data_IF_922147733324
#
_entry.id   IF_922147733324
#
_cell.length_a   1.000
_cell.length_b   1.000
_cell.length_c   1.000
_cell.angle_alpha   90.00
_cell.angle_beta   90.00
_cell.angle_gamma   90.00
#
_symmetry.space_group_name_H-M   'P 1'
#
loop_
_entity.id
_entity.type
_entity.pdbx_description
1 polymer ?
#
# COMPACT_ATOMS: atom_id res chain seq x y z
N UNK A 1 -24.07 -6.29 -7.80
CA UNK A 1 -22.85 -6.17 -7.71
C UNK A 1 -22.06 -5.34 -6.92
N UNK A 2 -22.64 -5.04 -5.93
CA UNK A 2 -21.07 -4.11 -5.01
C UNK A 2 -21.32 -5.04 -4.32
N UNK A 3 -20.77 -6.23 -4.28
CA UNK A 3 -19.52 -6.82 -2.86
C UNK A 3 -18.18 -6.89 -3.53
N UNK A 4 -17.73 -6.74 -4.26
CA UNK A 4 -15.79 -7.29 -4.38
C UNK A 4 -15.51 -6.17 -4.06
N UNK A 5 -15.58 -4.53 -3.92
CA UNK A 5 -15.14 -3.70 -3.89
C UNK A 5 -14.97 -3.42 -2.34
N UNK A 6 -15.49 -4.44 -1.05
CA UNK A 6 -15.65 -4.15 0.45
C UNK A 6 -13.68 -4.93 0.56
N UNK A 7 -13.20 -5.71 -0.09
CA UNK A 7 -12.33 -6.82 0.25
C UNK A 7 -10.86 -6.41 0.35
N UNK A 8 -10.71 -5.55 -0.65
CA UNK A 8 -9.17 -5.46 -1.34
C UNK A 8 -8.38 -4.79 -0.08
N UNK A 9 -8.99 -3.26 0.53
CA UNK A 9 -9.12 -2.67 1.62
C UNK A 9 -8.42 -2.76 2.83
N UNK A 10 -8.70 -4.25 3.16
CA UNK A 10 -8.14 -3.96 4.87
C UNK A 10 -6.53 -4.51 5.33
N UNK A 11 -6.27 -5.19 4.36
CA UNK A 11 -4.87 -5.74 4.43
C UNK A 11 -3.90 -5.47 3.17
N UNK A 12 -2.83 -4.61 3.65
CA UNK A 12 -1.63 -4.55 2.42
C UNK A 12 -0.65 -5.58 2.86
N UNK A 13 -0.57 -6.73 2.19
CA UNK A 13 1.27 -7.68 2.47
C UNK A 13 2.37 -6.77 2.07
N UNK A 14 3.27 -6.41 2.36
CA UNK A 14 4.37 -5.82 2.11
C UNK A 14 5.35 -6.95 1.90
N UNK A 15 5.89 -7.65 0.66
CA UNK A 15 6.95 -8.73 1.13
C UNK A 15 8.42 -7.75 0.36
N UNK A 16 9.09 -8.05 0.85
CA UNK A 16 10.83 -6.96 1.25
C UNK A 16 11.52 -8.07 1.51
N UNK A 17 12.67 -8.07 0.20
CA UNK A 17 13.64 -8.90 0.49
C UNK A 17 14.72 -7.84 0.42
N UNK A 18 14.98 -8.34 2.03
CA UNK A 18 16.72 -7.92 2.58
C UNK A 18 17.91 -8.73 1.95
N UNK A 19 19.03 -7.99 1.69
CA UNK A 19 20.11 -8.14 1.39
C UNK A 19 21.63 -8.23 2.57
N UNK A 20 21.35 -9.44 2.89
CA UNK A 20 22.35 -9.84 4.10
C UNK A 20 23.88 -10.00 3.56
N UNK A 21 24.51 -8.96 3.61
CA UNK A 21 25.74 -9.32 2.77
C UNK A 21 26.48 -9.65 4.15
N UNK A 22 26.91 -10.52 4.87
CA UNK A 22 28.18 -11.00 5.91
C UNK A 22 29.19 -10.90 5.06
N UNK A 23 30.25 -10.44 5.90
CA UNK A 23 31.58 -9.33 5.76
C UNK A 23 32.57 -10.46 4.54
N UNK A 24 32.01 -11.51 3.83
CA UNK A 24 33.11 -12.62 3.70
C UNK A 24 32.33 -13.29 2.35
N UNK A 25 32.16 -13.15 0.89
CA UNK A 25 31.97 -13.98 -0.56
C UNK A 25 30.39 -14.29 -0.49
N UNK A 26 29.73 -13.93 0.75
CA UNK A 26 27.99 -14.53 0.17
C UNK A 26 26.86 -13.52 0.55
N UNK A 27 26.36 -13.20 -0.60
CA UNK A 27 25.49 -12.76 -0.05
C UNK A 27 24.16 -13.50 0.42
N UNK A 28 23.29 -13.64 1.74
CA UNK A 28 22.37 -13.99 1.76
C UNK A 28 21.09 -13.61 1.70
N UNK A 29 20.25 -13.57 1.02
CA UNK A 29 18.55 -13.04 0.94
C UNK A 29 18.21 -13.37 1.63
N UNK A 30 17.18 -12.59 2.49
CA UNK A 30 16.04 -12.74 3.36
C UNK A 30 14.95 -12.25 2.85
N UNK A 31 13.87 -12.94 2.50
CA UNK A 31 12.57 -13.14 2.48
C UNK A 31 11.99 -12.47 3.80
N UNK A 32 11.22 -11.06 4.12
CA UNK A 32 10.41 -11.24 5.58
C UNK A 32 9.36 -10.24 4.71
N UNK A 33 8.07 -10.69 5.28
CA UNK A 33 6.36 -10.36 4.94
C UNK A 33 6.20 -9.41 6.09
N UNK A 34 5.93 -8.14 5.71
CA UNK A 34 5.96 -7.15 6.96
C UNK A 34 3.81 -7.02 6.16
N UNK A 35 3.45 -7.17 7.55
CA UNK A 35 1.74 -7.17 7.01
C UNK A 35 1.42 -5.78 7.51
N UNK A 36 0.93 -4.94 7.00
CA UNK A 36 -0.08 -3.43 7.28
C UNK A 36 -1.39 -3.72 7.43
N UNK A 37 -2.32 -3.29 8.51
CA UNK A 37 -3.67 -3.60 8.23
C UNK A 37 -3.54 -1.93 7.95
N UNK A 38 -4.40 -1.68 6.86
CA UNK A 38 -5.43 -0.24 6.54
C UNK A 38 -5.96 -0.06 7.27
N UNK A 39 -6.42 0.72 8.18
CA UNK A 39 -7.12 1.35 9.02
C UNK A 39 -7.91 2.59 8.60
N UNK A 40 -9.48 2.19 8.25
CA UNK A 40 -10.00 3.38 7.65
C UNK A 40 -10.05 4.72 8.00
N UNK A 41 -9.80 5.77 7.02
CA UNK A 41 -9.11 6.87 7.46
C UNK A 41 -7.48 7.77 7.26
N UNK A 42 -6.75 6.36 6.84
CA UNK A 42 -5.49 6.84 6.37
C UNK A 42 -5.65 7.17 4.78
N UNK A 43 -5.26 8.20 4.97
CA UNK A 43 -4.73 9.23 3.69
C UNK A 43 -3.46 9.18 3.06
N UNK A 44 -3.41 9.55 1.89
CA UNK A 44 -2.01 9.56 1.16
C UNK A 44 -1.42 10.53 2.13
N UNK A 45 0.46 9.92 2.26
CA UNK A 45 1.29 10.71 3.00
C UNK A 45 1.19 9.73 4.62
N UNK A 46 0.05 8.97 4.80
CA UNK A 46 0.15 8.48 5.96
C UNK A 46 1.62 7.57 6.49
N UNK A 47 2.40 7.97 7.45
CA UNK A 47 3.75 7.05 7.51
C UNK A 47 3.67 5.53 8.79
N UNK A 48 3.82 4.89 8.06
CA UNK A 48 3.84 3.40 8.78
C UNK A 48 5.25 2.89 9.04
N UNK A 49 5.93 2.97 10.45
CA UNK A 49 7.54 2.79 10.71
C UNK A 49 7.49 1.52 11.72
N UNK A 50 8.18 0.60 10.65
CA UNK A 50 8.84 -0.75 11.13
C UNK A 50 9.96 -0.51 12.07
N UNK A 51 10.64 -0.15 13.37
CA UNK A 51 11.56 -0.27 13.83
C UNK A 51 12.67 -1.22 13.79
N UNK A 52 13.55 -1.35 13.39
CA UNK A 52 15.10 -1.94 13.16
C UNK A 52 14.79 -2.99 12.48
N UNK A 53 13.77 -2.93 11.28
CA UNK A 53 13.43 -3.78 10.00
C UNK A 53 14.11 -3.37 8.70
N UNK A 54 15.23 -2.99 8.76
CA UNK A 54 16.15 -2.98 7.73
C UNK A 54 17.06 -3.96 7.35
N UNK A 55 18.26 -3.19 6.54
CA UNK A 55 19.16 -4.79 6.35
C UNK A 55 20.10 -4.54 7.64
N UNK A 56 20.14 -5.41 8.50
CA UNK A 56 21.17 -5.84 9.47
C UNK A 56 22.31 -6.03 9.16
N UNK A 57 23.55 -5.52 9.49
CA UNK A 57 24.97 -5.51 9.45
C UNK A 57 25.62 -5.78 10.48
N UNK A 58 26.55 -6.91 10.74
CA UNK A 58 26.85 -7.40 12.09
C UNK A 58 27.42 -6.21 12.76
N UNK A 59 27.81 -5.11 12.55
CA UNK A 59 28.32 -4.28 13.49
C UNK A 59 27.53 -3.08 13.64
N UNK A 60 26.28 -3.09 13.29
CA UNK A 60 25.17 -1.83 13.04
C UNK A 60 24.08 -2.42 13.37
N UNK A 61 22.88 -1.10 14.07
CA UNK A 61 21.91 -1.57 14.28
C UNK A 61 21.01 -1.37 12.94
N UNK A 62 20.02 -2.37 12.75
CA UNK A 62 19.12 -2.29 11.64
C UNK A 62 18.51 -0.54 11.35
N UNK A 63 18.43 -0.25 10.02
CA UNK A 63 17.55 0.87 9.82
C UNK A 63 15.92 0.46 10.10
N UNK A 64 15.15 1.85 10.29
CA UNK A 64 13.89 1.71 10.02
C UNK A 64 13.30 1.95 9.04
N UNK A 65 12.35 0.71 8.81
CA UNK A 65 11.88 0.68 7.28
C UNK A 65 10.43 1.68 7.58
N UNK A 66 10.60 2.86 6.55
CA UNK A 66 9.28 3.73 6.70
C UNK A 66 8.17 3.39 5.62
N UNK A 67 7.32 2.63 5.31
CA UNK A 67 6.27 3.12 4.62
C UNK A 67 5.47 4.28 4.65
N UNK A 68 5.12 5.02 3.29
CA UNK A 68 4.71 5.98 2.86
C UNK A 68 3.11 5.49 2.43
N UNK A 69 1.55 5.61 2.88
CA UNK A 69 0.67 5.33 2.13
C UNK A 69 1.04 6.26 1.00
N UNK A 70 0.41 6.09 -0.45
CA UNK A 70 0.05 6.52 -1.74
C UNK A 70 -0.95 5.95 -2.20
N UNK A 71 -1.52 6.83 -2.36
CA UNK A 71 -2.85 6.77 -3.67
C UNK A 71 -2.58 6.35 -4.73
N UNK A 72 -2.84 4.75 -5.51
CA UNK A 72 -2.59 4.33 -6.54
C UNK A 72 -3.78 4.83 -7.31
N UNK A 73 -3.43 5.40 -8.83
CA UNK A 73 -4.84 5.76 -9.53
C UNK A 73 -5.42 4.70 -9.89
N UNK A 74 -6.84 4.29 -9.93
CA UNK A 74 -7.44 3.13 -10.06
C UNK A 74 -8.07 3.74 -11.55
N UNK A 75 -8.49 3.10 -13.02
CA UNK A 75 -9.61 3.57 -14.28
C UNK A 75 -10.93 4.17 -13.76
N UNK A 76 -11.27 3.60 -12.80
CA UNK A 76 -12.71 4.23 -12.85
C UNK A 76 -13.12 4.84 -11.07
N UNK A 77 -11.98 4.71 -10.42
CA UNK A 77 -12.30 5.91 -8.92
C UNK A 77 -11.02 6.54 -8.32
N UNK A 78 -11.74 8.04 -8.41
CA UNK A 78 -10.42 8.60 -8.32
C UNK A 78 -10.82 9.09 -6.09
N UNK A 79 -10.13 8.77 -5.47
CA UNK A 79 -9.54 9.14 -3.94
C UNK A 79 -9.77 10.61 -3.62
N UNK A 80 -10.46 11.72 -3.13
CA UNK A 80 -10.65 12.27 -2.63
C UNK A 80 -10.85 12.33 -1.65
N UNK A 81 -9.58 12.95 -0.59
CA UNK A 81 -9.25 12.99 0.76
C UNK A 81 -10.31 11.52 1.06
N UNK A 82 -11.22 11.74 2.17
CA UNK A 82 -12.04 10.65 2.30
C UNK A 82 -13.28 9.87 1.66
N UNK A 83 -13.93 10.60 0.60
CA UNK A 83 -14.77 10.23 -0.44
C UNK A 83 -14.04 9.60 -1.85
N UNK A 84 -14.72 8.53 -2.17
CA UNK A 84 -14.51 7.81 -3.99
C UNK A 84 -15.37 8.56 -4.95
N UNK A 85 -14.58 9.49 -5.93
CA UNK A 85 -15.41 10.26 -6.75
C UNK A 85 -15.33 9.06 -7.89
N UNK A 86 -16.65 8.86 -8.76
CA UNK A 86 -17.26 7.98 -9.45
C UNK A 86 -17.50 9.06 -10.56
N UNK A 87 -16.55 9.17 -11.62
CA UNK A 87 -17.24 9.57 -13.07
C UNK A 87 -18.21 8.88 -13.90
N UNK A 88 -19.31 9.40 -13.58
CA UNK A 88 -20.38 8.30 -14.42
C UNK A 88 -20.60 9.52 -15.70
N UNK A 89 -20.46 8.68 -16.77
CA UNK A 89 -20.84 9.45 -17.96
C UNK A 89 -22.57 8.85 -18.39
N UNK A 90 -22.86 9.75 -18.30
CA UNK A 90 -24.84 9.76 -18.39
C UNK A 90 -24.71 10.30 -20.11
N UNK A 91 -25.32 9.25 -20.62
CA UNK A 91 -25.59 9.70 -22.25
C UNK A 91 -27.95 10.05 -22.03
N UNK A 92 -27.57 11.25 -22.55
CA UNK A 92 -28.38 12.05 -22.07
C UNK A 92 -29.83 11.71 -22.92
N UNK A 93 -29.62 10.21 -23.85
CA UNK A 93 -31.14 9.77 -24.08
C UNK A 93 -31.99 9.37 -23.18
N UNK A 94 -31.73 9.47 -21.83
CA UNK A 94 -33.07 9.29 -20.73
C UNK A 94 -33.94 9.87 -20.14
N UNK A 95 -33.98 11.18 -20.83
CA UNK A 95 -34.44 12.26 -20.01
C UNK A 95 -35.66 13.53 -21.07
N UNK A 96 -36.05 12.45 -21.95
CA UNK A 96 -36.74 13.04 -23.11
C UNK A 96 -38.35 11.82 -23.01
N UNK A 97 -38.58 11.19 -21.99
CA UNK A 97 -40.03 10.32 -22.00
C UNK A 97 -40.58 10.74 -20.20
N UNK A 98 -40.79 12.25 -19.91
CA UNK A 98 -41.60 12.75 -19.38
C UNK A 98 -42.26 13.64 -19.84
#
# INVERSE_FOLDING_TARGET
MACHLFFFFFTAIFRITFWHAPYLSTTRTEEKILTVEVKKGWKEGTKITFPKEGDEMPTNIPADVVFMVKDKPHPVYKRDGSDIIYPAKICSTHELSS
#
